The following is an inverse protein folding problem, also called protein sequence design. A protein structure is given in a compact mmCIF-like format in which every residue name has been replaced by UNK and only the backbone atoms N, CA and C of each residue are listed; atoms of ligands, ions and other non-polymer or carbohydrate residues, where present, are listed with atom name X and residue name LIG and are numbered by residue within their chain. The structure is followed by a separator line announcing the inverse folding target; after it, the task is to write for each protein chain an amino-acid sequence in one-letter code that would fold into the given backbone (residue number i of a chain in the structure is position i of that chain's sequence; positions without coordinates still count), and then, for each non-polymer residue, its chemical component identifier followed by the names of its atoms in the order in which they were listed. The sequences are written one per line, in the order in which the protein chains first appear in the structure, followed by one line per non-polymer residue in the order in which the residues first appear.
data_IF_427154782957
#
_entry.id   IF_427154782957
#
_cell.length_a   1.000
_cell.length_b   1.000
_cell.length_c   1.000
_cell.angle_alpha   90.00
_cell.angle_beta   90.00
_cell.angle_gamma   90.00
#
_symmetry.space_group_name_H-M   'P 1'
#
loop_
_entity.id
_entity.type
_entity.pdbx_description
1 polymer ?
#
# COMPACT_ATOMS: atom_id res chain seq x y z
N UNK A 1 -13.01 -14.42 -20.44
CA UNK A 1 -12.19 -13.34 -19.45
C UNK A 1 -12.80 -12.65 -18.75
N UNK A 2 -12.29 -13.46 -17.12
CA UNK A 2 -13.40 -12.95 -16.17
C UNK A 2 -12.78 -10.86 -15.55
N UNK A 3 -12.75 -10.02 -16.50
CA UNK A 3 -12.75 -9.31 -15.71
C UNK A 3 -13.80 -8.23 -14.70
N UNK A 4 -13.22 -7.43 -13.87
CA UNK A 4 -13.54 -6.43 -12.91
C UNK A 4 -13.03 -4.68 -13.06
N UNK A 5 -14.32 -4.24 -12.94
CA UNK A 5 -13.15 -2.63 -12.35
C UNK A 5 -13.32 -2.84 -10.82
N UNK A 6 -12.43 -2.35 -9.82
CA UNK A 6 -12.83 -2.50 -8.74
C UNK A 6 -11.90 -0.98 -8.33
N UNK A 7 -12.88 -0.48 -7.23
CA UNK A 7 -12.42 1.25 -6.88
C UNK A 7 -11.42 0.69 -5.57
N UNK A 8 -10.55 1.87 -5.35
CA UNK A 8 -9.81 1.58 -4.26
C UNK A 8 -9.51 3.24 -4.06
N UNK A 9 -8.65 3.11 -3.16
CA UNK A 9 -8.29 4.50 -2.20
C UNK A 9 -6.90 4.77 -1.82
N UNK A 10 -6.23 6.12 -2.20
CA UNK A 10 -5.06 6.24 -2.02
C UNK A 10 -4.54 6.40 -0.72
N UNK A 11 -3.69 5.83 0.07
CA UNK A 11 -3.45 5.93 1.35
C UNK A 11 -2.69 7.27 1.82
N UNK A 12 -2.24 7.77 1.01
CA UNK A 12 -1.46 8.94 0.80
C UNK A 12 -2.53 10.43 1.53
N UNK A 13 -3.27 10.23 0.07
CA UNK A 13 -4.19 11.75 -0.09
C UNK A 13 -5.64 11.23 -0.75
N UNK A 14 -6.03 10.09 -0.10
CA UNK A 14 -7.53 9.72 -0.23
C UNK A 14 -8.41 9.85 -1.58
N UNK A 15 -7.22 10.30 -2.38
CA UNK A 15 -8.19 10.29 -3.81
C UNK A 15 -8.73 8.64 -4.48
N UNK A 16 -9.24 8.41 -5.00
CA UNK A 16 -10.13 7.34 -5.65
C UNK A 16 -9.82 7.19 -6.85
N UNK A 17 -9.20 5.72 -7.12
CA UNK A 17 -8.84 4.85 -8.27
C UNK A 17 -9.36 3.63 -8.20
N UNK A 18 -9.50 3.39 -10.12
CA UNK A 18 -10.46 2.29 -10.49
C UNK A 18 -9.21 1.60 -11.40
N UNK A 19 -9.79 0.26 -11.40
CA UNK A 19 -8.57 -0.47 -11.97
C UNK A 19 -9.37 -1.79 -12.57
N UNK A 20 -9.21 -2.19 -13.68
CA UNK A 20 -10.03 -3.19 -14.68
C UNK A 20 -8.71 -4.29 -14.07
N UNK A 21 -9.53 -5.26 -12.93
CA UNK A 21 -8.31 -6.32 -12.70
C UNK A 21 -9.20 -7.54 -13.34
N UNK A 22 -8.37 -8.57 -13.86
CA UNK A 22 -8.67 -9.87 -13.72
C UNK A 22 -8.64 -10.50 -12.94
N UNK A 23 -9.89 -11.30 -12.54
CA UNK A 23 -10.26 -11.86 -11.52
C UNK A 23 -9.49 -13.54 -11.75
N UNK A 24 -9.36 -13.92 -13.17
CA UNK A 24 -8.66 -15.35 -13.04
C UNK A 24 -7.41 -15.22 -13.08
N UNK A 25 -6.73 -14.07 -12.83
CA UNK A 25 -5.22 -14.40 -12.62
C UNK A 25 -4.87 -13.91 -11.00
N UNK A 26 -4.71 -14.78 -10.47
CA UNK A 26 -4.44 -14.89 -9.01
C UNK A 26 -3.15 -14.24 -8.32
N UNK A 27 -1.86 -13.97 -9.14
CA UNK A 27 -0.81 -13.29 -8.66
C UNK A 27 -0.02 -12.46 -9.57
N UNK A 28 1.39 -12.36 -9.21
CA UNK A 28 2.37 -11.69 -9.34
C UNK A 28 2.50 -11.78 -11.28
N UNK A 29 2.03 -12.90 -11.45
CA UNK A 29 1.60 -13.61 -12.84
C UNK A 29 1.29 -12.49 -14.15
N UNK A 30 0.97 -10.64 -13.37
CA UNK A 30 0.74 -9.88 -14.32
C UNK A 30 1.91 -9.07 -14.84
N UNK A 31 2.76 -9.28 -13.85
CA UNK A 31 4.15 -8.37 -13.92
C UNK A 31 5.27 -9.46 -14.32
N UNK A 32 4.84 -10.89 -14.86
CA UNK A 32 5.57 -11.56 -15.21
C UNK A 32 5.90 -11.06 -17.14
N UNK A 33 4.98 -10.74 -17.67
CA UNK A 33 4.69 -10.37 -18.72
C UNK A 33 5.85 -9.03 -19.05
N UNK A 34 6.48 -8.13 -18.01
CA UNK A 34 6.91 -6.99 -18.20
C UNK A 34 8.01 -7.09 -17.50
N UNK A 35 8.52 -7.97 -16.69
CA UNK A 35 9.35 -7.83 -15.54
C UNK A 35 10.34 -9.55 -15.81
N UNK A 36 11.69 -9.70 -15.49
CA UNK A 36 12.12 -11.25 -15.59
C UNK A 36 12.11 -10.91 -13.96
N UNK A 37 12.32 -12.77 -13.97
CA UNK A 37 12.55 -13.39 -12.93
C UNK A 37 13.23 -12.82 -11.53
N UNK A 38 14.39 -12.22 -11.50
CA UNK A 38 15.48 -11.43 -10.70
C UNK A 38 14.70 -9.77 -10.37
N UNK A 39 13.99 -9.60 -10.99
CA UNK A 39 12.76 -7.79 -10.63
C UNK A 39 12.15 -8.86 -10.01
N UNK A 40 11.16 -9.77 -9.99
CA UNK A 40 10.35 -9.87 -9.51
C UNK A 40 10.32 -10.79 -8.71
N UNK A 41 11.70 -11.59 -8.25
CA UNK A 41 12.44 -11.48 -7.16
C UNK A 41 12.61 -10.35 -5.86
N UNK A 42 12.74 -9.65 -6.45
CA UNK A 42 13.19 -8.16 -5.76
C UNK A 42 12.30 -7.64 -5.49
N UNK A 43 11.02 -7.66 -6.40
CA UNK A 43 9.78 -6.87 -5.90
C UNK A 43 8.67 -7.88 -4.79
N UNK A 44 9.22 -8.91 -4.57
CA UNK A 44 8.61 -9.55 -3.52
C UNK A 44 9.14 -9.18 -2.43
N UNK A 45 10.61 -9.50 -2.37
CA UNK A 45 11.53 -8.96 -1.12
C UNK A 45 11.05 -8.04 -0.68
N UNK A 46 10.89 -6.43 -1.66
CA UNK A 46 10.21 -5.47 -1.52
C UNK A 46 8.90 -5.17 -0.67
N UNK A 47 8.38 -5.76 -1.22
CA UNK A 47 6.78 -6.19 -0.23
C UNK A 47 6.96 -6.82 1.23
N UNK A 48 7.86 -7.73 0.85
CA UNK A 48 8.13 -8.72 2.85
C UNK A 48 8.41 -7.17 3.69
N UNK A 49 9.69 -6.43 2.89
CA UNK A 49 10.29 -5.32 3.89
C UNK A 49 9.31 -4.10 4.12
N UNK A 50 8.17 -3.72 3.07
CA UNK A 50 6.79 -2.96 3.09
C UNK A 50 5.69 -3.70 4.33
N UNK A 51 5.47 -5.02 4.09
CA UNK A 51 4.63 -5.53 4.85
C UNK A 51 4.76 -5.54 6.42
N UNK A 52 6.37 -5.80 6.26
CA UNK A 52 7.09 -6.07 7.95
C UNK A 52 6.94 -4.77 8.45
N UNK A 53 7.27 -3.76 7.86
CA UNK A 53 7.57 -2.40 8.36
C UNK A 53 6.28 -1.85 9.40
N UNK A 54 6.14 -1.02 10.37
CA UNK A 54 5.23 -0.26 11.05
C UNK A 54 4.57 0.83 10.64
N UNK A 55 5.76 1.41 9.65
CA UNK A 55 5.06 2.31 8.57
C UNK A 55 4.22 2.24 7.21
N UNK A 56 4.48 0.79 7.14
CA UNK A 56 4.30 0.08 5.42
C UNK A 56 4.87 0.82 4.58
N UNK A 57 6.43 0.80 4.30
CA UNK A 57 7.39 1.82 3.53
C UNK A 57 8.56 0.91 4.04
N UNK A 58 9.60 0.57 2.66
CA UNK A 58 10.91 0.44 3.18
C UNK A 58 11.55 1.60 2.39
N UNK A 59 13.00 1.00 3.27
CA UNK A 59 13.64 2.70 2.56
C UNK A 59 14.50 1.99 1.19
N UNK A 60 15.28 2.94 0.50
CA UNK A 60 15.80 2.80 -0.85
C UNK A 60 17.08 1.53 -0.56
N UNK A 61 17.72 1.99 0.99
CA UNK A 61 18.89 1.32 1.23
C UNK A 61 18.42 0.25 1.92
N UNK A 62 17.43 -0.44 2.23
CA UNK A 62 17.03 -1.28 2.27
C UNK A 62 16.59 -2.75 0.99
N UNK A 63 15.58 -2.10 0.56
CA UNK A 63 15.63 -2.43 -0.86
C UNK A 63 16.99 -3.27 -1.61
N UNK A 64 17.96 -2.40 -1.41
CA UNK A 64 19.46 -1.93 -2.56
C UNK A 64 20.24 -3.62 -1.54
N UNK A 65 19.97 -3.14 -0.20
CA UNK A 65 20.58 -4.30 0.16
C UNK A 65 20.23 -5.58 0.31
N UNK A 66 18.92 -5.95 -0.22
CA UNK A 66 18.02 -7.00 -0.29
C UNK A 66 18.40 -7.39 -1.65
N UNK A 67 19.25 -6.54 -2.70
CA UNK A 67 19.44 -7.41 -4.21
C UNK A 67 20.49 -8.36 -3.96
N UNK A 68 21.34 -8.46 -3.13
CA UNK A 68 22.40 -9.14 -2.78
C UNK A 68 22.16 -10.52 -2.45
N UNK A 69 20.75 -10.59 -1.75
CA UNK A 69 20.45 -11.97 -1.55
C UNK A 69 19.62 -12.36 -2.38
N UNK A 70 19.07 -11.87 -3.58
CA UNK A 70 18.40 -12.59 -4.68
C UNK A 70 19.45 -14.08 -5.13
N UNK A 71 18.28 -15.09 -5.42
CA UNK A 71 18.68 -16.45 -5.55
C UNK A 71 18.95 -17.02 -6.78
N UNK A 72 18.17 -15.79 -7.44
CA UNK A 72 17.81 -16.22 -9.04
C UNK A 72 19.38 -15.43 -9.68
N UNK A 73 19.70 -14.32 -9.77
CA UNK A 73 20.42 -13.26 -10.87
C UNK A 73 20.71 -12.32 -9.77
N UNK A 74 21.42 -12.16 -9.11
CA UNK A 74 21.52 -10.56 -8.39
C UNK A 74 21.75 -9.54 -9.32
N UNK A 75 21.16 -8.38 -8.84
CA UNK A 75 21.09 -6.84 -9.60
C UNK A 75 22.67 -6.25 -8.79
N UNK A 76 22.86 -5.24 -9.71
CA UNK A 76 24.16 -4.07 -9.53
C UNK A 76 22.89 -3.34 -8.75
N UNK A 77 23.57 -2.55 -7.62
CA UNK A 77 22.63 -1.05 -7.38
C UNK A 77 22.56 -0.46 -7.78
N UNK A 78 23.10 -0.42 -8.99
CA UNK A 78 22.25 0.94 -10.03
C UNK A 78 21.14 0.17 -11.01
N UNK A 79 21.14 -1.37 -11.20
CA UNK A 79 20.01 -1.83 -12.00
C UNK A 79 18.73 -1.76 -11.15
N UNK A 80 19.29 -1.75 -9.79
CA UNK A 80 18.25 -2.27 -8.84
C UNK A 80 17.24 -0.73 -8.53
N UNK A 81 18.22 0.80 -8.57
CA UNK A 81 17.57 1.61 -8.28
C UNK A 81 17.09 1.85 -10.27
N UNK A 82 17.27 1.52 -11.22
CA UNK A 82 16.73 1.56 -12.70
C UNK A 82 15.35 0.67 -12.72
N UNK A 83 15.53 -0.54 -11.61
CA UNK A 83 13.67 -1.04 -11.79
C UNK A 83 12.96 -0.63 -10.72
N UNK A 84 13.45 -0.12 -9.28
CA UNK A 84 12.61 0.88 -8.42
C UNK A 84 12.48 2.23 -9.53
N UNK A 85 12.49 2.63 -10.08
CA UNK A 85 12.20 3.99 -11.30
C UNK A 85 11.25 2.95 -11.85
N UNK A 86 11.34 2.09 -12.42
CA UNK A 86 10.62 1.19 -13.40
C UNK A 86 9.14 0.86 -13.02
N UNK A 87 9.28 0.06 -11.21
CA UNK A 87 8.08 0.24 -10.42
C UNK A 87 7.39 1.33 -10.42
N UNK A 88 7.80 2.32 -10.19
CA UNK A 88 7.05 3.64 -9.84
C UNK A 88 6.26 4.39 -11.05
N UNK A 89 7.16 3.90 -12.21
CA UNK A 89 6.30 4.06 -13.32
C UNK A 89 5.21 3.40 -13.41
N UNK A 90 5.81 2.12 -13.68
CA UNK A 90 4.58 1.11 -13.72
C UNK A 90 3.34 1.10 -12.75
N UNK A 91 3.36 2.27 -11.75
CA UNK A 91 2.80 2.00 -10.46
C UNK A 91 2.48 1.28 -10.40
N UNK A 92 3.73 0.39 -9.69
CA UNK A 92 3.70 -1.12 -9.10
C UNK A 92 4.04 0.08 -7.29
N UNK A 93 4.84 0.42 -6.95
CA UNK A 93 5.08 1.44 -5.70
C UNK A 93 4.86 2.64 -6.44
N UNK A 94 5.42 3.25 -5.02
CA UNK A 94 5.56 4.68 -4.89
C UNK A 94 6.28 5.38 -4.12
N UNK A 95 7.15 6.43 -4.20
CA UNK A 95 8.76 7.05 -3.65
C UNK A 95 8.02 8.22 -3.03
N UNK A 96 8.43 8.17 -2.09
CA UNK A 96 8.76 9.55 -1.44
C UNK A 96 9.86 10.00 -0.87
N UNK A 97 11.01 10.66 -0.91
CA UNK A 97 11.81 11.03 -0.35
C UNK A 97 12.74 9.84 0.23
N UNK A 98 13.14 8.84 -0.71
CA UNK A 98 14.22 7.34 -0.64
C UNK A 98 13.20 6.49 0.19
N UNK A 99 11.70 6.71 0.41
CA UNK A 99 10.78 5.45 1.00
C UNK A 99 9.66 5.26 -0.16
N UNK A 100 9.60 3.59 0.03
CA UNK A 100 8.84 3.20 -1.28
C UNK A 100 8.02 2.44 -0.08
N UNK A 101 6.27 2.40 -1.04
CA UNK A 101 5.16 1.92 -0.39
C UNK A 101 4.70 1.14 -1.86
N UNK A 102 4.03 0.15 -1.51
CA UNK A 102 2.51 -0.02 -2.75
C UNK A 102 2.03 0.73 -2.78
N UNK A 103 2.00 1.03 -4.45
CA UNK A 103 0.59 2.19 -4.98
C UNK A 103 -0.64 1.56 -4.88
N UNK A 104 -1.83 2.66 -4.66
CA UNK A 104 -2.87 1.76 -4.76
C UNK A 104 -3.34 1.11 -6.27
N UNK A 105 -2.52 0.91 -7.07
CA UNK A 105 -2.70 0.16 -8.49
C UNK A 105 -2.53 -0.86 -7.79
N UNK A 106 -1.67 -1.34 -7.52
CA UNK A 106 -0.78 -2.60 -6.99
C UNK A 106 -1.68 -2.98 -5.81
N UNK A 107 -2.04 -2.24 -4.86
CA UNK A 107 -3.21 -3.03 -3.90
C UNK A 107 -4.51 -3.30 -4.12
N UNK A 108 -4.85 -2.98 -5.30
CA UNK A 108 -6.14 -3.09 -6.06
C UNK A 108 -5.94 -4.27 -6.67
N UNK A 109 -5.45 -4.77 -7.50
CA UNK A 109 -4.80 -5.92 -8.47
C UNK A 109 -4.46 -6.67 -8.02
N UNK A 110 -3.35 -6.81 -6.98
CA UNK A 110 -2.68 -7.70 -6.22
C UNK A 110 -3.25 -7.77 -4.82
N UNK A 111 -4.52 -7.48 -4.27
CA UNK A 111 -5.04 -7.77 -2.99
C UNK A 111 -5.40 -8.91 -3.33
N UNK A 112 -5.79 -10.16 -3.51
CA UNK A 112 -5.94 -11.74 -3.48
C UNK A 112 -4.84 -12.27 -3.53
N UNK A 113 -3.92 -12.14 -3.85
CA UNK A 113 -2.49 -12.54 -3.65
C UNK A 113 -1.66 -11.74 -2.24
N UNK A 114 -2.13 -10.70 -1.73
CA UNK A 114 -1.39 -10.15 -0.82
C UNK A 114 -2.08 -10.67 0.53
N UNK A 115 -3.56 -10.91 0.38
CA UNK A 115 -4.33 -11.73 1.37
C UNK A 115 -3.54 -13.03 1.84
N UNK A 116 -3.46 -13.97 0.48
CA UNK A 116 -3.25 -15.33 0.49
C UNK A 116 -1.94 -14.89 1.67
N UNK A 117 -0.81 -14.27 0.83
CA UNK A 117 0.37 -14.45 1.06
C UNK A 117 1.14 -14.52 2.45
N UNK A 118 0.23 -12.98 2.80
CA UNK A 118 0.53 -12.01 3.76
C UNK A 118 -0.45 -11.62 5.22
N UNK A 119 -1.56 -12.82 5.37
CA UNK A 119 -2.26 -13.03 5.91
C UNK A 119 -2.73 -12.64 7.26
N UNK A 120 -1.32 -12.85 7.92
CA UNK A 120 -1.46 -12.65 9.05
C UNK A 120 -0.58 -11.23 9.45
N UNK A 121 -0.15 -10.31 8.74
CA UNK A 121 0.85 -9.37 8.88
C UNK A 121 -0.15 -8.25 8.20
N UNK A 122 -0.79 -8.74 7.33
CA UNK A 122 -1.84 -7.72 6.80
C UNK A 122 -3.09 -7.76 7.66
N UNK A 123 -3.43 -6.31 7.75
CA UNK A 123 -4.88 -6.15 8.40
C UNK A 123 -5.42 -4.62 7.26
N UNK A 124 -6.98 -4.96 7.97
CA UNK A 124 -7.98 -4.09 6.83
C UNK A 124 -7.98 -2.97 7.91
N UNK A 125 -8.61 -1.79 7.56
CA UNK A 125 -9.10 -0.77 7.75
C UNK A 125 -10.41 -0.88 8.41
N UNK A 126 -10.72 -0.24 9.58
CA UNK A 126 -11.78 -0.92 10.25
C UNK A 126 -13.17 -0.07 9.17
N UNK A 127 -12.86 1.21 8.96
CA UNK A 127 -13.66 1.97 8.11
C UNK A 127 -14.19 1.46 6.50
N UNK A 128 -13.06 0.96 5.93
CA UNK A 128 -13.17 0.87 3.74
C UNK A 128 -13.14 -0.56 4.11
N UNK A 129 -12.78 -1.29 5.28
CA UNK A 129 -12.40 -2.57 4.86
C UNK A 129 -11.56 -2.86 3.81
N UNK A 130 -10.81 -1.89 3.28
CA UNK A 130 -9.70 -2.37 2.43
C UNK A 130 -8.60 -2.63 3.37
N UNK A 131 -7.45 -3.22 2.82
CA UNK A 131 -5.87 -3.57 3.20
C UNK A 131 -5.07 -1.97 3.52
N UNK A 132 -4.43 -2.13 4.62
CA UNK A 132 -4.04 -1.04 5.44
C UNK A 132 -2.66 -1.44 5.12
N UNK A 133 -2.02 -0.55 4.40
CA UNK A 133 -0.60 0.17 4.87
C UNK A 133 0.43 0.96 5.60
N UNK A 134 -0.67 1.98 5.42
CA UNK A 134 -0.52 3.40 5.83
C UNK A 134 -1.57 3.90 6.82
N UNK A 135 -1.48 3.46 8.16
CA UNK A 135 -2.79 4.08 8.99
C UNK A 135 -2.80 4.31 10.49
N UNK A 136 -3.48 5.05 11.12
CA UNK A 136 -3.59 4.87 12.69
C UNK A 136 -3.98 3.73 13.12
N UNK A 137 -3.58 3.46 14.44
CA UNK A 137 -4.03 2.29 15.66
C UNK A 137 -4.65 2.70 16.11
N UNK A 138 -5.39 1.80 16.77
CA UNK A 138 -5.93 2.38 18.35
C UNK A 138 -4.82 1.84 19.32
N UNK A 139 -4.72 2.97 20.46
CA UNK A 139 -3.74 1.76 21.61
C UNK A 139 -4.35 1.50 22.61
N UNK A 140 -5.42 1.51 22.49
CA UNK A 140 -5.78 0.61 23.50
C UNK A 140 -5.30 -1.10 23.24
N UNK A 141 -4.81 -1.79 23.77
CA UNK A 141 -4.31 -3.09 23.72
C UNK A 141 -5.23 -4.24 23.13
N UNK A 142 -6.23 -4.03 23.75
CA UNK A 142 -7.38 -5.06 23.66
C UNK A 142 -8.15 -4.80 22.13
N UNK A 143 -7.94 -3.70 21.62
CA UNK A 143 -8.71 -3.00 20.41
C UNK A 143 -7.73 -2.95 19.07
N UNK A 144 -6.69 -2.47 19.10
CA UNK A 144 -5.35 -2.41 18.07
C UNK A 144 -5.97 -2.40 16.83
N UNK A 145 -7.54 -1.44 16.37
CA UNK A 145 -8.11 -1.74 15.13
C UNK A 145 -7.02 -0.76 14.43
N UNK A 146 -7.01 -0.78 12.98
CA UNK A 146 -6.42 0.01 11.88
C UNK A 146 -7.49 1.24 11.22
N UNK A 147 -7.07 2.04 10.91
CA UNK A 147 -7.66 3.40 10.00
C UNK A 147 -6.82 4.01 8.95
N UNK A 148 -6.83 3.63 7.94
CA UNK A 148 -6.02 4.55 6.85
C UNK A 148 -6.26 6.02 7.62
N UNK A 149 -5.02 6.89 6.94
CA UNK A 149 -4.98 8.12 7.45
C UNK A 149 -6.14 8.67 6.75
N UNK A 150 -6.68 8.45 5.99
CA UNK A 150 -8.06 9.35 4.83
C UNK A 150 -8.86 8.95 5.28
N UNK A 151 -9.54 7.61 6.10
CA UNK A 151 -10.77 7.33 6.86
C UNK A 151 -10.66 8.33 8.07
N UNK A 152 -9.36 8.04 8.44
CA UNK A 152 -9.33 8.84 9.97
C UNK A 152 -10.11 10.25 9.84
N UNK A 153 -9.32 11.29 8.68
CA UNK A 153 -10.03 12.38 8.40
C UNK A 153 -11.50 12.80 8.09
N UNK A 154 -11.92 11.13 7.54
CA UNK A 154 -12.89 11.78 6.79
C UNK A 154 -13.99 11.28 7.82
N UNK A 155 -13.91 10.10 8.97
CA UNK A 155 -14.97 9.58 10.09
C UNK A 155 -14.43 10.70 11.32
N UNK A 156 -13.43 10.94 11.58
CA UNK A 156 -13.20 12.37 12.75
C UNK A 156 -13.68 13.75 12.18
N UNK A 157 -14.17 14.09 10.90
CA UNK A 157 -14.17 15.41 10.71
C UNK A 157 -15.14 15.85 11.73
N UNK A 158 -14.83 17.26 12.26
CA UNK A 158 -15.56 18.32 12.78
C UNK A 158 -15.84 17.59 14.28
N UNK A 159 -15.53 16.12 14.86
CA UNK A 159 -15.66 16.14 16.23
C UNK A 159 -14.41 16.47 17.20
N UNK A 160 -14.88 17.21 17.59
CA UNK A 160 -13.49 18.29 19.29
C UNK A 160 -13.02 16.72 19.75
N UNK A 161 -13.70 15.72 20.46
CA UNK A 161 -13.40 14.31 21.06
C UNK A 161 -13.47 13.41 20.30
N UNK A 162 -12.50 12.88 19.34
CA UNK A 162 -12.64 11.98 17.95
C UNK A 162 -12.28 10.31 19.05
N UNK A 163 -13.21 9.61 18.98
CA UNK A 163 -13.24 8.47 19.85
C UNK A 163 -13.40 6.89 18.81
N UNK A 164 -12.67 5.69 19.25
CA UNK A 164 -12.31 4.56 18.65
C UNK A 164 -13.86 3.69 18.01
N UNK A 165 -13.65 3.70 16.87
CA UNK A 165 -15.09 3.34 16.23
C UNK A 165 -15.27 1.67 16.76
N UNK A 166 -14.41 0.99 17.38
CA UNK A 166 -14.59 -0.38 17.78
C UNK A 166 -14.86 -0.58 19.60
N UNK A 167 -13.84 0.46 20.10
CA UNK A 167 -14.18 0.73 22.07
C UNK A 167 -14.16 1.71 22.29
N UNK A 168 -14.83 2.59 21.57
CA UNK A 168 -15.00 3.78 22.35
C UNK A 168 -14.02 4.82 22.94
N UNK A 169 -13.06 4.30 23.01
CA UNK A 169 -12.00 5.39 23.34
C UNK A 169 -11.11 6.37 22.61
N UNK A 170 -10.91 7.43 23.36
CA UNK A 170 -10.22 8.58 23.14
C UNK A 170 -9.04 7.91 21.95
N UNK A 171 -9.21 8.81 20.69
CA UNK A 171 -8.17 8.30 19.53
C UNK A 171 -6.79 9.64 19.58
N UNK A 172 -6.17 9.15 20.17
CA UNK A 172 -4.90 9.96 20.76
C UNK A 172 -4.68 10.40 19.54
N UNK A 173 -4.38 10.02 18.26
CA UNK A 173 -3.57 10.71 17.37
C UNK A 173 -4.16 11.99 16.50
N UNK A 174 -3.21 12.53 16.24
CA UNK A 174 -3.89 13.73 15.41
C UNK A 174 -4.65 13.24 13.75
N UNK A 175 -5.63 13.78 13.95
CA UNK A 175 -6.82 14.01 12.64
C UNK A 175 -6.08 14.35 11.62
N UNK A 176 -5.55 13.84 10.29
CA UNK A 176 -4.98 14.45 9.41
C UNK A 176 -5.92 15.14 8.25
N UNK A 177 -5.11 16.06 7.69
CA UNK A 177 -6.15 17.01 7.27
C UNK A 177 -6.07 16.12 5.03
N UNK A 178 -7.58 15.93 5.09
CA UNK A 178 -7.21 15.25 3.71
C UNK A 178 -7.35 17.13 2.76
N UNK A 179 -6.16 17.18 1.96
CA UNK A 179 -6.25 18.42 1.19
C UNK A 179 -7.17 17.55 -0.25
N UNK A 180 -8.10 18.12 -0.54
CA UNK A 180 -9.01 17.75 -1.67
C UNK A 180 -8.53 18.21 -2.69
N UNK A 181 -8.08 17.28 -4.03
CA UNK A 181 -7.72 17.45 -5.55
C UNK A 181 -8.69 19.26 -5.30
N UNK A 182 -7.98 20.33 -6.11
CA UNK A 182 -9.18 21.50 -6.47
C UNK A 182 -9.90 20.82 -7.95
N UNK A 183 -11.56 20.81 -7.68
CA UNK A 183 -12.33 20.59 -8.70
C UNK A 183 -11.62 21.15 -10.34
N UNK A 184 -10.86 20.44 -11.25
CA UNK A 184 -10.86 21.20 -12.45
C UNK A 184 -12.17 21.29 -12.89
N UNK A 185 -12.38 22.36 -13.10
CA UNK A 185 -13.68 23.14 -13.55
C UNK A 185 -13.26 22.79 -14.94
N UNK A 186 -14.03 21.79 -15.84
CA UNK A 186 -14.47 21.29 -17.08
C UNK A 186 -14.43 22.22 -17.63
N UNK A 187 -14.33 23.89 -18.07
CA UNK A 187 -14.86 25.09 -18.90
C UNK A 187 -14.51 24.30 -20.36
#
# INVERSE_FOLDING_TARGET
MFMQIRKGMSEDNGQQYYALVNMAETDVTRMSSDYADNELELFRKTMDLIVGSESGKASSTDILNSADTLTTKKLKKSETEHLLNRLVHGQWLSEKRGEYTLSTRCIIEMEPYIRTMYQDQVKVCQICHNIAFQCQICENPVCGIKIHNPCVARYFKGRSEPRCPACDDFWPHEIPEIRRPKSQSRK
#
